data_IF_489370031434
#
_entry.id   IF_489370031434
#
_cell.length_a   1.000
_cell.length_b   1.000
_cell.length_c   1.000
_cell.angle_alpha   90.00
_cell.angle_beta   90.00
_cell.angle_gamma   90.00
#
_symmetry.space_group_name_H-M   'P 1'
#
loop_
_entity.id
_entity.type
_entity.pdbx_description
1 polymer ?
#
# COMPACT_ATOMS: atom_id res chain seq x y z
N UNK A 1 -12.47 -14.31 -23.22
CA UNK A 1 -11.04 -14.74 -23.53
C UNK A 1 -10.65 -14.97 -25.04
N UNK A 2 -9.37 -14.13 -25.55
CA UNK A 2 -9.12 -14.27 -26.71
C UNK A 2 -8.05 -15.93 -27.30
N UNK A 3 -8.85 -16.19 -28.35
CA UNK A 3 -8.54 -17.21 -29.15
C UNK A 3 -7.44 -17.07 -30.47
N UNK A 4 -6.02 -17.51 -30.47
CA UNK A 4 -5.50 -17.58 -31.14
C UNK A 4 -5.76 -18.78 -32.11
N UNK A 5 -5.66 -18.31 -33.00
CA UNK A 5 -5.93 -18.76 -34.61
C UNK A 5 -4.83 -19.17 -35.40
N UNK A 6 -4.04 -20.29 -35.53
CA UNK A 6 -2.95 -20.47 -36.29
C UNK A 6 -3.72 -20.64 -37.56
N UNK A 7 -3.23 -19.83 -38.53
CA UNK A 7 -3.47 -20.01 -40.21
C UNK A 7 -2.16 -20.46 -41.18
N UNK A 8 -2.05 -21.37 -41.44
CA UNK A 8 -1.35 -22.17 -42.47
C UNK A 8 -0.78 -21.02 -43.52
N UNK A 9 0.14 -20.32 -43.59
CA UNK A 9 0.72 -19.44 -44.04
C UNK A 9 0.70 -19.60 -45.78
N UNK A 10 1.04 -20.77 -46.23
CA UNK A 10 0.84 -21.72 -47.60
C UNK A 10 -0.98 -21.31 -48.13
N UNK A 11 -1.82 -21.30 -47.56
CA UNK A 11 -3.06 -21.19 -47.76
C UNK A 11 -4.09 -19.85 -47.92
N UNK A 12 -2.85 -18.72 -47.65
CA UNK A 12 -3.08 -17.48 -47.24
C UNK A 12 -2.68 -16.57 -48.70
N UNK A 13 -3.76 -16.04 -49.23
CA UNK A 13 -3.45 -15.37 -50.71
C UNK A 13 -3.11 -13.41 -49.55
N UNK A 14 -2.13 -13.71 -50.16
CA UNK A 14 -1.95 -12.10 -48.87
C UNK A 14 -1.90 -10.90 -50.63
N UNK A 15 -2.57 -10.17 -49.91
CA UNK A 15 -3.06 -9.08 -50.72
C UNK A 15 -2.03 -8.00 -50.30
N UNK A 16 -2.11 -7.02 -51.36
CA UNK A 16 -0.99 -5.34 -50.78
C UNK A 16 -1.74 -4.24 -50.09
N UNK A 17 -1.22 -3.60 -49.06
CA UNK A 17 -2.10 -2.88 -48.36
C UNK A 17 -3.09 -1.70 -49.30
N UNK A 18 -2.83 -1.13 -50.61
CA UNK A 18 -3.05 -0.84 -51.34
C UNK A 18 -4.84 -1.02 -52.03
N UNK A 19 -4.55 -2.30 -51.89
CA UNK A 19 -5.86 -3.26 -52.50
C UNK A 19 -6.69 -3.75 -51.60
N UNK A 20 -5.88 -3.16 -50.14
CA UNK A 20 -7.17 -3.70 -48.93
C UNK A 20 -7.90 -2.96 -48.87
N UNK A 21 -9.68 -2.85 -49.56
CA UNK A 21 -10.76 -2.24 -49.19
C UNK A 21 -10.71 -2.23 -47.36
N UNK A 22 -11.07 -1.02 -47.20
CA UNK A 22 -11.37 -0.90 -45.75
C UNK A 22 -12.97 -1.72 -45.20
N UNK A 23 -12.84 -2.85 -44.94
CA UNK A 23 -14.18 -3.09 -44.65
C UNK A 23 -15.02 -2.07 -43.74
N UNK A 24 -15.57 -1.37 -44.54
CA UNK A 24 -16.51 -0.74 -44.27
C UNK A 24 -17.87 -0.83 -43.40
N UNK A 25 -17.82 -2.50 -43.19
CA UNK A 25 -18.92 -3.35 -42.36
C UNK A 25 -18.25 -4.00 -41.62
N UNK A 26 -16.97 -3.81 -40.84
CA UNK A 26 -16.91 -4.73 -39.74
C UNK A 26 -18.33 -5.93 -39.37
N UNK A 27 -18.77 -6.87 -39.70
CA UNK A 27 -20.07 -7.78 -38.71
C UNK A 27 -19.71 -7.08 -37.14
N UNK A 28 -20.51 -6.13 -36.64
CA UNK A 28 -20.65 -5.63 -35.58
C UNK A 28 -21.40 -7.07 -34.61
N UNK A 29 -20.18 -8.29 -33.96
CA UNK A 29 -21.11 -9.60 -34.24
C UNK A 29 -21.55 -9.26 -32.15
N UNK A 30 -21.74 -8.38 -31.61
CA UNK A 30 -22.66 -7.88 -30.52
C UNK A 30 -24.02 -7.29 -30.79
N UNK A 31 -23.34 -6.20 -31.38
CA UNK A 31 -24.37 -4.92 -31.50
C UNK A 31 -25.66 -5.29 -32.38
N UNK A 32 -25.24 -6.27 -33.45
CA UNK A 32 -26.22 -6.74 -34.07
C UNK A 32 -27.11 -7.75 -33.86
N UNK A 33 -26.70 -8.34 -32.65
CA UNK A 33 -27.24 -9.12 -31.99
C UNK A 33 -27.99 -8.57 -30.60
N UNK A 34 -27.68 -7.49 -30.38
CA UNK A 34 -28.61 -6.66 -29.22
C UNK A 34 -29.62 -5.79 -30.09
N UNK A 35 -29.40 -4.95 -31.09
CA UNK A 35 -29.88 -4.25 -31.97
C UNK A 35 -31.35 -5.25 -32.33
N UNK A 36 -31.28 -6.57 -32.76
CA UNK A 36 -32.34 -7.06 -32.84
C UNK A 36 -33.75 -7.68 -31.50
N UNK A 37 -32.74 -7.34 -30.24
CA UNK A 37 -33.31 -7.64 -29.04
C UNK A 37 -34.27 -5.89 -28.85
N UNK A 38 -35.70 -5.71 -28.48
CA UNK A 38 -35.91 -4.51 -27.64
C UNK A 38 -35.36 -3.69 -26.87
N UNK A 39 -34.32 -4.68 -26.15
CA UNK A 39 -33.41 -4.14 -25.28
C UNK A 39 -32.62 -2.66 -25.82
N UNK A 40 -32.06 -2.68 -26.95
CA UNK A 40 -31.58 -1.52 -27.37
C UNK A 40 -32.30 -0.29 -27.56
N UNK A 41 -33.63 -0.71 -27.40
CA UNK A 41 -34.85 0.66 -27.31
C UNK A 41 -34.90 1.45 -25.60
N UNK A 42 -34.36 0.29 -24.88
CA UNK A 42 -34.44 0.92 -23.27
C UNK A 42 -33.79 2.76 -23.15
N UNK A 43 -32.47 2.55 -23.80
CA UNK A 43 -32.20 3.97 -23.84
C UNK A 43 -32.49 4.50 -24.10
N UNK A 44 -33.44 4.74 -25.73
CA UNK A 44 -34.48 5.68 -26.49
C UNK A 44 -35.65 5.88 -25.13
N UNK A 45 -36.20 4.66 -24.75
CA UNK A 45 -37.42 4.59 -23.96
C UNK A 45 -37.39 5.52 -22.44
N UNK A 46 -36.45 6.14 -22.15
CA UNK A 46 -35.93 6.94 -21.17
C UNK A 46 -35.95 8.16 -21.52
N UNK A 47 -37.03 8.64 -20.93
CA UNK A 47 -36.96 10.30 -20.43
C UNK A 47 -36.09 11.29 -20.27
N UNK A 48 -35.96 11.57 -21.72
CA UNK A 48 -34.96 12.64 -21.16
C UNK A 48 -35.14 13.63 -19.93
N UNK A 49 -35.40 13.62 -19.00
CA UNK A 49 -35.69 14.42 -17.72
C UNK A 49 -34.27 15.82 -17.98
N UNK A 50 -34.56 16.99 -18.00
CA UNK A 50 -33.64 18.19 -17.61
C UNK A 50 -33.22 18.12 -16.44
N UNK A 51 -31.80 17.55 -15.65
CA UNK A 51 -31.78 17.11 -14.17
C UNK A 51 -30.68 18.55 -14.06
N UNK A 52 -31.39 19.61 -13.28
CA UNK A 52 -30.77 20.64 -12.66
C UNK A 52 -29.33 20.01 -12.16
N UNK A 53 -28.08 20.89 -12.59
CA UNK A 53 -26.69 20.02 -12.44
C UNK A 53 -26.30 21.24 -11.03
N UNK A 54 -26.44 20.76 -10.14
CA UNK A 54 -25.32 21.53 -9.35
C UNK A 54 -23.99 21.27 -8.42
N UNK A 55 -23.41 22.05 -7.97
CA UNK A 55 -22.12 21.44 -7.71
C UNK A 55 -22.28 20.71 -6.51
N UNK A 56 -21.38 19.21 -6.11
CA UNK A 56 -21.21 18.35 -5.68
C UNK A 56 -20.56 18.95 -3.81
N UNK A 57 -21.11 19.60 -2.94
CA UNK A 57 -20.48 19.43 -1.84
C UNK A 57 -19.28 19.15 -1.60
N UNK A 58 -18.42 19.02 -1.48
CA UNK A 58 -17.03 18.31 -1.42
C UNK A 58 -16.98 17.43 0.40
N UNK A 59 -17.45 17.79 1.24
CA UNK A 59 -18.10 17.72 2.56
C UNK A 59 -18.93 15.98 2.78
N UNK A 60 -20.00 16.46 1.54
CA UNK A 60 -20.64 15.57 1.27
C UNK A 60 -20.10 13.91 1.62
N UNK A 61 -21.22 13.74 3.07
CA UNK A 61 -21.28 11.63 3.65
C UNK A 61 -19.46 12.38 3.08
N UNK A 62 -18.33 13.27 4.01
CA UNK A 62 -16.95 12.83 4.34
C UNK A 62 -16.68 11.34 4.67
N UNK A 63 -17.18 11.15 6.30
CA UNK A 63 -17.01 10.17 6.96
C UNK A 63 -18.06 8.75 6.34
N UNK A 64 -18.06 8.76 5.67
CA UNK A 64 -18.98 7.51 4.97
C UNK A 64 -18.06 5.95 5.86
N UNK A 65 -17.96 5.61 6.30
CA UNK A 65 -17.78 4.21 6.90
C UNK A 65 -18.27 3.26 6.30
N UNK A 66 -17.47 2.30 5.30
CA UNK A 66 -18.36 1.39 4.50
C UNK A 66 -17.36 0.22 4.95
N UNK A 67 -16.51 -0.09 5.41
CA UNK A 67 -15.65 -1.23 5.52
C UNK A 67 -15.02 -2.27 7.14
N UNK A 68 -14.86 -3.39 7.31
CA UNK A 68 -14.50 -3.41 8.86
C UNK A 68 -13.09 -4.41 8.16
N UNK A 69 -12.02 -4.30 8.24
CA UNK A 69 -10.85 -4.89 7.76
C UNK A 69 -10.62 -5.53 9.24
N UNK A 70 -10.30 -7.11 9.69
CA UNK A 70 -9.91 -7.42 11.02
C UNK A 70 -8.36 -7.93 10.18
N UNK A 71 -7.22 -7.42 10.90
CA UNK A 71 -6.17 -8.43 10.95
C UNK A 71 -5.57 -8.84 12.19
N UNK A 72 -5.15 -10.22 12.35
CA UNK A 72 -4.37 -11.05 13.06
C UNK A 72 -3.43 -11.48 12.31
N UNK A 73 -2.04 -10.96 13.03
CA UNK A 73 -0.86 -11.28 12.91
C UNK A 73 -0.21 -11.26 14.24
N UNK A 74 0.31 -12.59 15.06
CA UNK A 74 0.05 -12.47 15.87
C UNK A 74 1.40 -12.42 16.52
N UNK A 75 2.01 -11.47 17.32
CA UNK A 75 1.20 -10.93 18.71
C UNK A 75 0.03 -9.80 18.52
N UNK A 76 -0.05 -9.39 17.29
CA UNK A 76 -0.87 -8.17 17.01
C UNK A 76 -2.31 -8.43 16.31
N UNK A 77 -3.25 -8.04 17.09
CA UNK A 77 -4.80 -8.15 16.52
C UNK A 77 -5.13 -6.76 16.38
N UNK A 78 -5.79 -6.34 15.21
CA UNK A 78 -6.51 -5.21 14.77
C UNK A 78 -7.51 -5.36 14.13
N UNK A 79 -8.88 -4.41 14.24
CA UNK A 79 -9.92 -4.07 13.59
C UNK A 79 -9.67 -2.55 13.24
N UNK A 80 -9.69 -2.33 11.60
CA UNK A 80 -9.91 -1.15 10.93
C UNK A 80 -11.41 -1.23 10.69
N UNK A 81 -11.94 0.30 10.99
CA UNK A 81 -13.23 0.43 9.80
C UNK A 81 -12.50 1.46 9.36
N UNK A 82 -13.35 1.78 7.56
CA UNK A 82 -12.78 1.78 6.77
C UNK A 82 -13.82 2.83 6.24
N UNK A 83 -13.74 4.54 5.88
CA UNK A 83 -14.70 5.45 5.52
C UNK A 83 -13.85 6.87 4.22
N UNK A 84 -14.54 6.48 2.81
CA UNK A 84 -14.04 7.48 2.26
C UNK A 84 -15.06 7.80 1.68
N UNK A 85 -15.17 9.94 0.92
CA UNK A 85 -15.86 10.35 0.45
C UNK A 85 -16.57 9.89 -0.85
N UNK A 86 -17.93 10.00 -1.62
CA UNK A 86 -17.67 9.60 -3.07
C UNK A 86 -16.99 9.86 -4.02
N UNK A 87 -16.14 10.91 -4.13
CA UNK A 87 -15.33 11.55 -4.73
C UNK A 87 -13.98 10.74 -4.31
N UNK A 88 -13.72 9.89 -3.27
CA UNK A 88 -12.49 9.14 -3.08
C UNK A 88 -11.85 10.47 -2.42
N UNK A 89 -11.93 11.66 -2.29
CA UNK A 89 -10.95 12.65 -2.31
C UNK A 89 -10.80 12.92 -0.69
N UNK A 90 -11.89 11.91 0.26
CA UNK A 90 -10.96 12.08 1.61
C UNK A 90 -11.18 10.59 2.35
N UNK A 91 -10.80 10.21 2.90
CA UNK A 91 -10.28 8.94 3.25
C UNK A 91 -10.25 8.99 4.82
N UNK A 92 -10.59 7.88 5.48
CA UNK A 92 -10.55 7.97 7.22
C UNK A 92 -10.65 6.65 7.85
N UNK A 93 -9.61 6.42 8.92
CA UNK A 93 -10.28 5.39 8.98
C UNK A 93 -9.90 5.30 10.85
N UNK A 94 -10.41 4.36 11.61
CA UNK A 94 -10.57 3.70 13.17
C UNK A 94 -10.10 2.78 13.44
N UNK A 95 -9.13 2.68 14.01
CA UNK A 95 -8.63 1.40 14.64
C UNK A 95 -8.51 1.28 15.52
N UNK A 96 -8.28 -0.04 15.82
CA UNK A 96 -8.57 -0.34 17.67
C UNK A 96 -7.32 -2.04 17.19
N UNK A 97 -6.48 -1.74 18.29
CA UNK A 97 -5.16 -3.06 18.43
C UNK A 97 -5.64 -3.51 20.06
N UNK A 98 -4.96 -4.83 19.75
CA UNK A 98 -4.25 -5.34 21.68
C UNK A 98 -3.05 -5.80 20.43
N UNK A 99 -2.15 -5.75 21.39
CA UNK A 99 -0.90 -6.77 21.31
C UNK A 99 -0.83 -7.75 22.62
N UNK A 100 -0.97 -9.00 22.23
CA UNK A 100 -1.22 -10.02 23.34
C UNK A 100 0.30 -10.07 24.28
N UNK A 101 1.42 -10.26 23.63
CA UNK A 101 2.73 -10.47 24.68
C UNK A 101 2.96 -8.99 25.28
N UNK A 102 2.70 -7.68 24.83
CA UNK A 102 3.07 -6.48 25.87
C UNK A 102 1.49 -6.62 26.77
N UNK A 103 0.39 -6.81 26.02
CA UNK A 103 -1.25 -6.83 26.42
C UNK A 103 -1.41 -5.32 26.45
N UNK A 104 -0.91 -4.57 25.51
CA UNK A 104 -1.54 -3.01 25.46
C UNK A 104 -2.43 -3.08 24.29
N UNK A 105 -3.36 -2.05 24.55
CA UNK A 105 -4.40 -1.82 23.82
C UNK A 105 -3.98 -0.37 22.98
N UNK A 106 -4.76 -0.27 21.70
CA UNK A 106 -4.65 1.26 20.72
C UNK A 106 -6.15 1.37 20.51
N UNK A 107 -5.96 2.52 20.18
CA UNK A 107 -7.10 3.50 19.31
C UNK A 107 -6.98 4.19 18.39
N UNK A 108 -7.16 4.19 17.10
CA UNK A 108 -6.63 5.40 16.19
C UNK A 108 -7.10 6.17 15.60
N UNK A 109 -7.41 7.23 15.04
CA UNK A 109 -8.09 8.09 13.71
C UNK A 109 -7.28 8.00 13.18
N UNK A 110 -6.85 8.32 11.53
CA UNK A 110 -6.30 8.31 10.67
C UNK A 110 -6.84 8.81 9.40
N UNK A 111 -6.74 10.20 8.65
CA UNK A 111 -8.07 10.82 7.71
C UNK A 111 -6.50 11.52 6.42
N UNK A 112 -6.96 11.19 5.47
CA UNK A 112 -6.23 12.04 4.32
C UNK A 112 -7.32 12.65 3.36
N UNK A 113 -6.36 13.60 3.41
CA UNK A 113 -7.54 14.86 2.38
C UNK A 113 -6.37 14.65 0.97
N UNK A 114 -6.89 14.29 0.04
CA UNK A 114 -6.48 13.94 -1.38
C UNK A 114 -6.89 15.23 -2.21
N UNK A 115 -7.74 15.86 -2.25
CA UNK A 115 -8.48 16.43 -3.36
C UNK A 115 -7.50 18.25 -3.44
N UNK A 116 -6.08 18.06 -2.61
CA UNK A 116 -5.17 19.09 -3.02
C UNK A 116 -4.25 18.34 -3.73
N UNK A 117 -3.12 18.79 -3.81
CA UNK A 117 -1.68 18.64 -4.04
C UNK A 117 -1.18 19.65 -3.17
N UNK A 118 -0.31 19.18 -2.40
CA UNK A 118 0.01 17.98 -1.40
C UNK A 118 -1.57 17.60 -0.93
N UNK A 119 -1.42 16.02 -0.78
CA UNK A 119 -2.53 15.78 0.11
C UNK A 119 -1.91 16.24 1.54
N UNK A 120 -2.70 15.77 2.15
CA UNK A 120 -3.04 16.48 3.50
C UNK A 120 -3.42 15.29 4.71
N UNK A 121 -2.47 14.49 5.46
CA UNK A 121 -2.68 13.73 6.66
C UNK A 121 -2.85 14.04 7.47
N UNK A 122 -3.41 13.81 8.97
CA UNK A 122 -3.38 13.52 9.89
C UNK A 122 -4.50 12.55 10.89
N UNK A 123 -3.87 12.22 11.93
CA UNK A 123 -4.32 11.24 12.81
C UNK A 123 -3.92 11.27 14.47
N UNK A 124 -4.04 10.62 15.38
CA UNK A 124 -4.22 10.59 16.79
C UNK A 124 -4.04 9.29 17.27
N UNK A 125 -3.60 8.61 17.76
CA UNK A 125 -3.39 7.34 18.64
C UNK A 125 -3.40 7.29 20.09
N UNK A 126 -3.88 6.79 20.60
CA UNK A 126 -3.69 6.70 22.06
C UNK A 126 -3.59 4.92 22.21
N UNK A 127 -2.30 4.62 22.98
CA UNK A 127 -2.45 3.17 23.66
C UNK A 127 -2.06 3.54 24.72
N UNK A 128 -2.85 2.63 25.62
CA UNK A 128 -3.18 2.19 26.73
C UNK A 128 -1.90 0.92 27.42
N UNK A 129 -1.41 0.97 28.39
CA UNK A 129 -1.07 -0.14 29.43
C UNK A 129 0.59 -0.46 28.51
N UNK A 130 1.42 0.41 27.98
CA UNK A 130 1.94 -0.13 27.23
C UNK A 130 3.78 -0.50 28.27
N UNK A 131 3.97 -1.36 27.77
CA UNK A 131 4.99 -2.27 29.01
C UNK A 131 6.46 -2.25 28.60
N UNK A 132 7.32 -1.49 29.11
CA UNK A 132 8.67 -1.39 28.84
C UNK A 132 9.55 -2.45 29.77
N UNK A 133 10.41 -3.18 29.33
CA UNK A 133 11.43 -3.76 30.21
C UNK A 133 12.78 -3.23 30.68
N UNK A 134 12.88 -2.16 32.04
CA UNK A 134 14.18 -1.63 32.84
C UNK A 134 14.69 -2.49 33.48
N UNK A 135 15.95 -1.65 33.77
CA UNK A 135 16.70 -2.82 34.76
C UNK A 135 16.17 -2.67 36.20
N UNK A 136 15.18 -1.99 36.41
CA UNK A 136 14.41 -2.17 38.08
C UNK A 136 13.19 -2.83 37.79
N UNK A 137 12.63 -3.18 36.43
CA UNK A 137 11.13 -3.91 36.45
C UNK A 137 10.50 -3.46 35.42
N UNK A 138 9.08 -4.05 35.33
CA UNK A 138 8.25 -3.42 34.08
C UNK A 138 7.88 -2.26 34.30
N UNK A 139 7.71 -1.53 33.72
CA UNK A 139 7.14 -0.32 33.25
C UNK A 139 5.89 -0.01 32.51
N UNK A 140 5.16 0.69 32.61
CA UNK A 140 3.92 0.80 32.26
C UNK A 140 3.88 2.38 32.34
N UNK A 141 3.15 2.39 30.83
CA UNK A 141 2.57 3.80 30.49
C UNK A 141 1.94 3.87 29.47
N UNK A 142 0.86 5.06 29.66
CA UNK A 142 -0.52 5.65 28.47
C UNK A 142 0.27 6.60 27.43
N UNK A 143 0.20 6.16 26.36
CA UNK A 143 0.77 6.91 25.29
C UNK A 143 0.11 7.27 24.23
N UNK A 144 0.09 8.94 23.96
CA UNK A 144 -0.80 9.52 22.73
C UNK A 144 0.13 10.29 21.70
N UNK A 145 -0.11 9.73 21.18
CA UNK A 145 0.66 10.29 19.58
C UNK A 145 -0.20 11.49 18.60
N UNK A 146 0.09 12.32 18.29
CA UNK A 146 -0.48 13.04 17.35
C UNK A 146 -0.22 13.39 16.11
N UNK A 147 -0.47 13.63 14.77
CA UNK A 147 0.48 13.34 13.83
C UNK A 147 -0.19 14.32 12.91
N UNK A 148 0.71 14.68 11.85
CA UNK A 148 -0.22 15.87 10.46
C UNK A 148 1.17 15.94 9.40
N UNK A 149 1.04 16.07 8.02
CA UNK A 149 1.72 15.82 7.87
C UNK A 149 1.24 16.07 5.97
N UNK A 150 2.24 16.16 5.20
CA UNK A 150 1.89 16.61 3.60
C UNK A 150 3.01 15.22 2.65
N UNK A 151 1.85 14.76 1.71
CA UNK A 151 2.25 13.86 1.05
C UNK A 151 2.11 14.39 -0.80
N UNK A 152 3.29 13.95 -1.11
CA UNK A 152 2.92 14.27 -2.82
C UNK A 152 3.51 13.35 -3.76
N UNK A 153 2.22 12.57 -4.01
CA UNK A 153 2.39 11.21 -5.10
C UNK A 153 2.15 11.54 -6.10
N UNK A 154 3.02 10.86 -6.70
CA UNK A 154 3.52 11.11 -8.54
C UNK A 154 3.34 9.62 -8.91
N UNK A 155 2.39 9.89 -9.94
CA UNK A 155 2.16 8.61 -10.74
C UNK A 155 2.91 8.81 -12.59
N UNK A 156 3.93 8.03 -12.49
CA UNK A 156 4.20 8.00 -13.94
C UNK A 156 4.15 6.51 -14.69
N UNK A 157 2.71 5.88 -14.36
CA UNK A 157 2.78 4.79 -14.80
C UNK A 157 2.08 4.85 -16.58
N UNK A 158 3.23 3.87 -16.87
CA UNK A 158 2.86 4.18 -18.58
C UNK A 158 2.52 2.68 -19.53
N UNK A 159 1.80 2.30 -20.17
CA UNK A 159 1.85 1.12 -20.78
C UNK A 159 1.51 -0.08 -20.00
N UNK A 160 2.35 -1.30 -19.63
CA UNK A 160 2.41 -2.26 -18.94
C UNK A 160 3.26 -1.83 -17.81
N UNK A 161 4.12 -0.82 -17.75
CA UNK A 161 5.05 -0.41 -16.75
C UNK A 161 4.14 0.85 -15.55
N UNK A 162 3.90 0.20 -14.14
CA UNK A 162 3.40 1.24 -13.18
C UNK A 162 4.69 1.34 -12.35
N UNK A 163 4.53 2.71 -12.48
CA UNK A 163 5.41 3.35 -11.95
C UNK A 163 5.10 4.66 -10.65
N UNK A 164 5.63 4.64 -9.72
CA UNK A 164 4.80 5.79 -8.45
C UNK A 164 6.03 6.24 -7.72
N UNK A 165 6.14 7.21 -7.07
CA UNK A 165 6.86 8.03 -6.80
C UNK A 165 6.33 8.84 -5.69
N UNK A 166 6.60 8.81 -4.54
CA UNK A 166 6.04 9.76 -3.19
C UNK A 166 7.14 10.13 -2.61
N UNK A 167 6.94 11.34 -2.05
CA UNK A 167 7.34 11.76 -1.05
C UNK A 167 6.65 12.80 0.00
N UNK A 168 7.09 13.04 1.10
CA UNK A 168 5.88 13.52 2.15
C UNK A 168 6.97 13.77 3.72
N UNK A 169 6.63 14.45 4.49
CA UNK A 169 6.85 15.24 5.88
C UNK A 169 5.55 14.96 6.17
N UNK A 170 5.65 14.13 7.54
CA UNK A 170 4.96 14.41 9.08
C UNK A 170 5.69 14.62 9.88
N UNK A 171 4.82 15.58 11.28
CA UNK A 171 4.98 16.40 12.53
C UNK A 171 4.35 15.09 13.06
N UNK A 172 5.37 14.67 14.54
CA UNK A 172 4.52 13.78 14.87
C UNK A 172 5.14 14.60 16.91
N UNK A 173 3.81 14.71 17.27
CA UNK A 173 3.91 14.99 19.00
C UNK A 173 3.67 13.49 19.67
N UNK A 174 4.66 12.97 20.28
CA UNK A 174 4.23 11.93 20.95
C UNK A 174 4.66 12.63 22.76
N UNK A 175 3.57 11.63 23.46
CA UNK A 175 3.36 11.95 25.01
C UNK A 175 3.52 10.50 25.62
N UNK A 176 4.39 10.41 27.07
CA UNK A 176 4.40 9.21 27.26
C UNK A 176 3.83 9.57 29.01
N UNK A 177 2.36 8.96 29.41
CA UNK A 177 2.15 8.98 30.80
C UNK A 177 2.58 7.38 31.44
N UNK A 178 3.47 7.96 32.47
CA UNK A 178 4.09 6.68 32.93
C UNK A 178 3.20 6.93 34.88
N UNK A 179 3.18 5.33 34.68
CA UNK A 179 1.79 4.86 35.90
C UNK A 179 2.99 5.13 37.08
N UNK A 180 4.52 5.32 37.55
CA UNK A 180 5.14 5.61 38.08
C UNK A 180 5.01 6.85 38.79
N UNK A 181 4.77 7.20 39.81
CA UNK A 181 5.02 8.55 40.23
C UNK A 181 6.26 9.03 40.23
N UNK A 182 7.68 8.04 40.22
CA UNK A 182 9.11 9.03 40.33
C UNK A 182 9.36 9.14 38.82
N UNK A 183 8.75 9.07 37.70
CA UNK A 183 9.10 9.18 36.18
C UNK A 183 8.33 10.24 35.58
N UNK A 184 7.30 10.66 36.13
CA UNK A 184 6.36 11.99 35.47
C UNK A 184 6.14 11.23 33.91
N UNK A 185 5.56 12.62 32.93
CA UNK A 185 5.34 12.98 31.78
C UNK A 185 6.56 12.80 30.85
N UNK A 186 6.95 12.34 30.02
CA UNK A 186 7.92 12.55 29.10
C UNK A 186 6.90 12.79 27.63
N UNK A 187 7.57 14.59 26.82
CA UNK A 187 7.11 14.19 25.43
C UNK A 187 8.25 14.32 24.20
N UNK A 188 8.25 14.16 23.47
CA UNK A 188 8.65 15.06 22.45
C UNK A 188 8.36 15.41 21.03
N UNK A 189 8.60 15.83 20.21
CA UNK A 189 8.22 16.14 18.91
C UNK A 189 9.48 15.68 17.33
N UNK A 190 9.24 14.95 16.69
CA UNK A 190 9.75 14.31 15.98
C UNK A 190 9.08 14.67 14.30
N UNK A 191 10.02 14.75 13.40
CA UNK A 191 9.64 14.94 12.15
C UNK A 191 9.89 13.53 11.10
N UNK A 192 9.05 12.90 10.60
CA UNK A 192 9.07 11.55 9.66
C UNK A 192 9.09 12.51 8.30
N UNK A 193 10.24 12.38 7.42
CA UNK A 193 11.06 12.86 6.17
C UNK A 193 10.65 11.19 5.45
N UNK A 194 10.07 11.08 4.14
CA UNK A 194 10.21 10.07 3.47
C UNK A 194 10.31 10.26 1.78
N UNK A 195 10.77 9.25 1.27
CA UNK A 195 10.91 9.16 -0.10
C UNK A 195 10.69 7.26 -0.45
N UNK A 196 9.58 7.23 -1.18
CA UNK A 196 9.16 6.06 -1.65
C UNK A 196 9.32 6.26 -3.36
N UNK A 197 9.85 5.01 -4.40
CA UNK A 197 9.57 4.80 -5.68
C UNK A 197 9.26 3.46 -5.64
N UNK A 198 8.34 3.01 -6.34
CA UNK A 198 8.46 2.08 -6.68
C UNK A 198 8.08 1.82 -8.16
N UNK A 199 8.59 1.06 -9.05
CA UNK A 199 8.33 0.55 -10.10
C UNK A 199 8.26 -1.21 -10.69
N UNK A 200 7.33 -1.46 -11.97
CA UNK A 200 7.47 -2.78 -11.87
C UNK A 200 6.42 -3.18 -13.37
N UNK A 201 6.93 -3.83 -13.84
CA UNK A 201 6.06 -4.35 -15.16
C UNK A 201 4.86 -5.44 -14.70
N UNK A 202 3.56 -4.96 -15.01
CA UNK A 202 2.34 -5.25 -14.35
C UNK A 202 2.61 -7.18 -14.62
N UNK A 203 1.98 -7.64 -14.25
CA UNK A 203 2.53 -9.47 -14.14
C UNK A 203 1.14 -10.26 -14.16
N UNK A 204 1.77 -11.64 -14.83
CA UNK A 204 0.47 -12.18 -14.91
C UNK A 204 -0.33 -12.83 -13.68
N UNK A 205 -1.23 -13.33 -13.63
CA UNK A 205 -1.30 -14.17 -12.32
C UNK A 205 -0.69 -15.12 -11.83
N UNK A 206 0.02 -15.86 -12.95
CA UNK A 206 0.83 -17.37 -12.33
C UNK A 206 1.88 -16.55 -11.64
N UNK A 207 2.35 -15.22 -11.96
CA UNK A 207 3.95 -14.87 -11.43
C UNK A 207 3.59 -14.33 -9.88
N UNK A 208 4.20 -14.88 -9.04
CA UNK A 208 4.62 -15.02 -7.91
C UNK A 208 5.24 -13.47 -7.65
N UNK A 209 6.15 -12.99 -8.39
CA UNK A 209 6.64 -11.68 -8.03
C UNK A 209 7.00 -10.63 -9.69
N UNK A 210 6.54 -8.97 -9.75
CA UNK A 210 6.90 -8.77 -11.45
C UNK A 210 8.50 -9.24 -11.70
N UNK A 211 8.46 -9.64 -13.07
CA UNK A 211 9.54 -10.47 -13.78
C UNK A 211 10.94 -9.01 -13.52
N UNK A 212 10.32 -7.81 -13.75
CA UNK A 212 11.26 -6.53 -13.38
C UNK A 212 10.29 -5.87 -12.73
N UNK A 213 11.70 -5.13 -11.74
CA UNK A 213 10.70 -4.51 -10.36
C UNK A 213 12.00 -3.81 -9.81
N UNK A 214 11.59 -2.81 -9.07
CA UNK A 214 12.30 -2.15 -8.30
C UNK A 214 11.46 -1.82 -6.92
N UNK A 215 11.59 -1.87 -5.45
CA UNK A 215 11.19 -0.58 -5.08
C UNK A 215 12.23 0.01 -3.82
N UNK A 216 12.06 1.17 -4.02
CA UNK A 216 13.13 1.89 -3.03
C UNK A 216 12.34 2.47 -2.19
N UNK A 217 12.69 2.55 -0.55
CA UNK A 217 12.26 3.43 0.73
C UNK A 217 13.39 3.79 1.44
N UNK A 218 13.19 5.14 1.10
CA UNK A 218 14.21 6.27 2.43
C UNK A 218 13.30 7.26 3.10
N UNK A 219 13.67 6.75 4.56
CA UNK A 219 12.77 7.63 5.80
C UNK A 219 13.95 7.96 6.67
N UNK A 220 13.77 9.27 7.04
CA UNK A 220 14.35 10.04 7.32
C UNK A 220 13.73 10.37 9.06
N UNK A 221 13.91 9.79 10.50
CA UNK A 221 13.43 10.37 11.60
C UNK A 221 14.42 11.49 12.22
N UNK A 222 13.94 12.96 12.76
CA UNK A 222 14.75 13.75 13.21
C UNK A 222 13.74 14.49 14.68
N UNK A 223 14.35 13.87 15.82
CA UNK A 223 13.55 14.88 16.68
C UNK A 223 14.11 15.97 17.18
N UNK A 224 12.99 17.18 16.84
CA UNK A 224 12.99 18.72 17.22
C UNK A 224 12.99 19.17 18.56
N UNK A 225 12.22 18.48 19.31
CA UNK A 225 11.82 19.86 20.92
C UNK A 225 11.57 18.03 21.94
N UNK A 226 12.08 18.71 23.18
CA UNK A 226 11.41 17.33 23.76
C UNK A 226 13.00 16.57 24.14
N UNK A 227 13.43 15.63 23.40
CA UNK A 227 14.40 14.76 23.43
C UNK A 227 15.32 14.80 21.86
N UNK A 228 16.56 14.40 22.17
CA UNK A 228 17.61 14.47 20.84
C UNK A 228 17.52 12.98 20.75
N UNK A 229 17.15 12.80 19.20
CA UNK A 229 17.06 12.02 18.08
C UNK A 229 16.96 11.81 16.66
N UNK A 230 17.76 10.59 16.32
CA UNK A 230 17.54 10.68 14.98
C UNK A 230 17.82 9.03 14.68
N UNK A 231 17.27 8.91 13.10
CA UNK A 231 17.49 7.44 12.57
C UNK A 231 16.94 7.45 11.19
N UNK A 232 17.69 7.48 9.93
CA UNK A 232 18.09 7.04 8.62
C UNK A 232 17.62 5.34 8.56
N UNK A 233 17.07 5.22 7.51
CA UNK A 233 16.62 3.75 7.06
C UNK A 233 16.42 4.28 5.54
N UNK A 234 17.18 3.00 4.80
CA UNK A 234 16.70 3.43 2.93
C UNK A 234 16.66 1.53 3.11
N UNK A 235 15.84 1.31 2.67
CA UNK A 235 15.36 0.03 1.99
C UNK A 235 14.97 -0.52 0.60
N UNK A 236 15.40 -1.27 0.00
CA UNK A 236 15.19 -1.92 -1.31
C UNK A 236 14.98 -3.11 -1.58
N UNK A 237 13.43 -3.54 -2.60
CA UNK A 237 13.54 -4.61 -3.21
C UNK A 237 13.89 -4.74 -4.85
N UNK A 238 14.58 -5.19 -5.69
CA UNK A 238 14.79 -5.71 -7.15
C UNK A 238 14.26 -7.12 -7.18
N UNK A 239 13.33 -6.98 -8.29
CA UNK A 239 12.94 -7.77 -9.04
C UNK A 239 13.75 -8.72 -10.16
N UNK A 240 13.66 -9.73 -10.47
CA UNK A 240 14.49 -10.37 -11.43
C UNK A 240 13.73 -11.74 -11.77
N UNK A 241 13.73 -11.35 -12.84
CA UNK A 241 13.01 -13.45 -13.53
C UNK A 241 14.01 -14.18 -13.37
N UNK A 242 13.58 -15.23 -12.99
CA UNK A 242 14.69 -16.90 -12.29
C UNK A 242 14.75 -17.48 -13.56
N UNK A 243 15.56 -18.48 -13.16
CA UNK A 243 15.82 -19.20 -14.25
C UNK A 243 14.85 -19.85 -15.29
N UNK A 244 13.71 -19.92 -14.55
CA UNK A 244 12.56 -20.81 -15.35
C UNK A 244 11.06 -19.79 -15.70
N UNK A 245 10.14 -20.18 -16.55
CA UNK A 245 8.93 -19.48 -16.91
C UNK A 245 8.18 -19.27 -14.95
N UNK A 246 7.89 -18.20 -15.06
CA UNK A 246 7.23 -17.91 -13.12
C UNK A 246 8.07 -17.97 -12.50
N UNK A 247 8.93 -18.51 -12.48
CA UNK A 247 10.20 -18.25 -11.21
C UNK A 247 10.68 -16.96 -11.07
N UNK A 248 11.26 -16.07 -9.79
CA UNK A 248 11.72 -15.24 -9.38
C UNK A 248 12.61 -14.96 -8.52
N UNK A 249 13.86 -14.25 -8.86
CA UNK A 249 15.11 -13.69 -7.95
C UNK A 249 14.57 -12.72 -7.32
N UNK A 250 14.36 -12.53 -6.04
CA UNK A 250 14.21 -11.04 -5.06
C UNK A 250 15.75 -10.61 -4.49
N UNK A 251 16.37 -9.95 -4.91
CA UNK A 251 17.66 -8.71 -4.42
C UNK A 251 16.66 -7.64 -3.17
N UNK A 252 17.13 -8.01 -1.65
CA UNK A 252 16.47 -7.23 -1.09
C UNK A 252 17.83 -6.96 -0.33
N UNK A 253 17.75 -5.51 0.16
CA UNK A 253 18.88 -4.72 0.91
C UNK A 253 18.10 -3.58 1.75
N UNK A 254 19.06 -3.25 2.62
CA UNK A 254 18.48 -2.43 3.62
C UNK A 254 19.74 -1.78 4.47
N UNK A 255 19.91 -0.53 5.19
CA UNK A 255 20.68 0.27 5.65
C UNK A 255 19.94 1.03 6.45
N UNK A 256 20.62 0.84 8.05
CA UNK A 256 19.91 1.60 9.44
C UNK A 256 21.25 2.47 9.61
N UNK A 257 21.14 3.44 10.13
CA UNK A 257 21.95 4.44 10.87
C UNK A 257 21.50 5.23 12.26
N UNK A 258 21.10 5.57 12.88
CA UNK A 258 20.67 6.04 13.94
C UNK A 258 21.76 7.02 14.49
N UNK A 259 21.38 8.28 15.05
CA UNK A 259 22.54 9.49 15.44
C UNK A 259 23.31 8.99 16.86
N UNK A 260 24.19 9.55 17.02
CA UNK A 260 25.41 9.55 18.15
C UNK A 260 24.87 9.80 19.34
N UNK A 261 24.14 11.08 19.81
CA UNK A 261 23.37 11.49 20.38
C UNK A 261 21.92 11.33 20.65
N UNK A 262 21.55 10.01 21.10
CA UNK A 262 20.09 9.70 20.83
C UNK A 262 19.47 9.48 22.12
N UNK A 263 18.49 10.33 22.99
CA UNK A 263 18.02 9.84 23.89
C UNK A 263 17.29 8.98 23.89
N UNK A 264 16.44 8.80 23.15
CA UNK A 264 15.45 7.87 22.85
C UNK A 264 15.50 6.95 21.42
N UNK A 265 15.22 5.82 21.56
CA UNK A 265 15.41 5.20 20.14
C UNK A 265 13.87 5.05 19.24
N UNK A 266 13.69 5.53 18.29
CA UNK A 266 12.79 5.19 17.02
C UNK A 266 12.24 3.70 17.15
N UNK A 267 10.80 3.56 17.01
CA UNK A 267 10.65 2.31 16.99
C UNK A 267 11.60 1.78 15.39
N UNK A 268 11.78 0.50 15.50
CA UNK A 268 12.67 -0.34 14.87
C UNK A 268 11.85 -1.12 13.51
N UNK A 269 12.23 -0.21 12.67
CA UNK A 269 11.20 -0.95 11.44
C UNK A 269 12.52 -1.39 10.45
N UNK A 270 13.68 -2.03 10.96
CA UNK A 270 14.88 -2.35 9.77
C UNK A 270 13.87 -3.68 9.27
N UNK A 271 13.95 -4.35 7.85
CA UNK A 271 13.74 -5.72 7.63
C UNK A 271 14.79 -6.93 7.92
N UNK A 272 14.64 -7.20 9.55
CA UNK A 272 15.90 -8.55 9.91
C UNK A 272 15.80 -9.43 9.15
N UNK A 273 16.60 -9.97 8.54
CA UNK A 273 16.89 -11.40 8.08
C UNK A 273 16.12 -12.71 8.84
N UNK A 274 15.36 -13.70 8.05
CA UNK A 274 15.29 -14.56 8.55
C UNK A 274 15.79 -15.39 9.99
N UNK A 275 15.41 -15.88 11.02
CA UNK A 275 16.37 -15.95 11.77
C UNK A 275 17.08 -15.38 12.80
N UNK A 276 16.99 -14.29 12.73
CA UNK A 276 17.56 -13.10 13.66
C UNK A 276 16.63 -12.84 14.44
N UNK A 277 17.09 -12.96 15.35
CA UNK A 277 16.64 -11.46 16.58
C UNK A 277 15.95 -10.28 16.32
N UNK A 278 15.23 -9.57 16.58
CA UNK A 278 15.35 -7.85 16.19
C UNK A 278 16.26 -7.21 17.15
N UNK A 279 17.14 -6.90 16.50
CA UNK A 279 18.08 -6.26 17.59
C UNK A 279 18.78 -4.36 17.33
N UNK A 280 18.51 -3.87 18.73
CA UNK A 280 18.53 -2.63 18.48
C UNK A 280 20.16 -1.79 18.23
N UNK A 281 20.69 -1.91 17.07
CA UNK A 281 22.14 -1.88 17.20
C UNK A 281 21.73 -0.14 16.12
N UNK A 282 23.36 0.65 16.64
CA UNK A 282 23.21 1.99 16.13
C UNK A 282 23.55 1.80 14.67
N UNK A 283 24.60 0.99 13.72
CA UNK A 283 24.16 0.60 12.69
C UNK A 283 24.16 -0.70 11.95
N UNK A 284 23.26 -0.95 11.16
CA UNK A 284 22.87 -1.82 10.86
C UNK A 284 22.55 -2.20 8.93
N UNK A 285 22.95 -3.22 8.60
CA UNK A 285 23.33 -3.75 7.31
C UNK A 285 22.60 -5.20 6.89
N UNK A 286 21.65 -4.97 5.86
CA UNK A 286 21.57 -5.99 5.14
C UNK A 286 21.42 -6.12 3.91
N UNK A 287 21.70 -7.49 3.02
CA UNK A 287 21.71 -7.59 2.06
C UNK A 287 21.38 -9.14 1.97
N UNK A 288 20.23 -9.35 0.79
CA UNK A 288 19.44 -11.14 0.66
C UNK A 288 19.53 -11.11 -0.44
N UNK A 289 18.88 -12.87 -0.90
CA UNK A 289 18.47 -13.01 -2.08
C UNK A 289 17.74 -13.71 -1.77
N UNK A 290 16.58 -13.82 -2.62
CA UNK A 290 15.55 -14.99 -2.13
C UNK A 290 15.11 -15.63 -4.08
N UNK A 291 14.83 -16.48 -3.59
CA UNK A 291 14.50 -17.24 -5.04
C UNK A 291 12.94 -18.16 -4.80
N UNK A 292 12.13 -17.65 -5.63
CA UNK A 292 11.33 -18.13 -5.80
C UNK A 292 10.58 -18.80 -6.75
N UNK A 293 10.08 -20.03 -6.85
CA UNK A 293 9.18 -20.60 -7.72
C UNK A 293 8.21 -21.32 -7.44
N UNK A 294 7.32 -21.67 -8.26
CA UNK A 294 5.94 -22.31 -7.58
C UNK A 294 6.13 -23.56 -7.62
N UNK A 295 5.57 -24.62 -6.68
CA UNK A 295 5.13 -25.50 -6.82
C UNK A 295 4.46 -26.49 -7.17
N UNK A 296 3.03 -25.74 -7.36
CA UNK A 296 1.86 -26.09 -7.79
C UNK A 296 1.07 -24.47 -8.22
N UNK A 297 0.00 -25.11 -9.33
CA UNK A 297 -0.64 -24.20 -9.48
C UNK A 297 -2.42 -24.66 -9.54
N UNK A 298 -3.04 -24.68 -8.11
CA UNK A 298 -4.03 -25.41 -7.56
C UNK A 298 -5.33 -24.87 -7.98
N UNK A 299 -5.32 -23.67 -8.18
CA UNK A 299 -6.58 -23.13 -9.41
C UNK A 299 -6.68 -23.26 -10.66
N UNK A 300 -5.28 -23.65 -11.14
CA UNK A 300 -5.83 -24.13 -12.71
C UNK A 300 -5.55 -25.83 -12.74
N UNK A 301 -5.09 -26.62 -11.43
CA UNK A 301 -5.52 -27.90 -11.71
C UNK A 301 -6.57 -28.32 -11.35
N UNK A 302 -7.15 -27.68 -10.27
CA UNK A 302 -8.98 -27.79 -9.92
C UNK A 302 -9.80 -27.18 -11.00
N UNK A 303 -9.14 -26.11 -11.73
CA UNK A 303 -10.13 -25.63 -12.65
C UNK A 303 -10.02 -26.44 -13.77
N UNK A 304 -8.91 -26.94 -14.58
CA UNK A 304 -9.20 -27.52 -15.43
C UNK A 304 -9.72 -28.87 -15.61
N UNK A 305 -9.44 -29.40 -14.05
CA UNK A 305 -10.34 -30.26 -13.48
C UNK A 305 -11.89 -30.50 -13.56
N UNK A 306 -12.17 -29.24 -13.08
CA UNK A 306 -13.52 -29.36 -12.92
C UNK A 306 -14.31 -28.47 -13.77
N UNK A 307 -13.82 -27.73 -14.65
CA UNK A 307 -14.51 -27.05 -15.96
C UNK A 307 -14.49 -27.50 -17.11
N UNK A 308 -13.40 -28.92 -16.85
CA UNK A 308 -13.09 -29.67 -17.92
C UNK A 308 -13.55 -28.94 -19.11
#
# INVERSE_FOLDING_TARGET
>A
GYRINEVNNKSVEWLAIKDARAQTAMPNFGISALNKNTASQLLDSVKQQPLAVTKYPKTYHLFNFHSIIPTVNDPDYSIAIIGENVLNTFQSQISFGYNRDEGYKDIGFDAVYGAWLPFLRAGIDYTIDRKGFFKTGNIYWNEVNVHGGLQFPFNFSRGRQITGLSFGTDVYYSQANFHTADIGSSHYTYLNNYIRFATHIQQAKQNIYPRFGQSISLNYRNAITGLTASQFLASGNFFFPGLSVNHSLVINAAHQQKGDDNEIDFTNNFPFARGYVAENLYSMNKIGADYHFPIAYPDKGMASTIYF
#
